data_IF_950422401745
#
_entry.id   IF_950422401745
#
_cell.length_a   1.000
_cell.length_b   1.000
_cell.length_c   1.000
_cell.angle_alpha   90.00
_cell.angle_beta   90.00
_cell.angle_gamma   90.00
#
_symmetry.space_group_name_H-M   'P 1'
#
loop_
_entity.id
_entity.type
_entity.pdbx_description
1 polymer ?
#
# COMPACT_ATOMS: atom_id res chain seq x y z
N UNK A 1 35.21 -24.43 -13.00
CA UNK A 1 35.42 -25.60 -13.84
C UNK A 1 33.90 -25.59 -14.49
N UNK A 2 33.68 -24.91 -15.95
CA UNK A 2 32.25 -25.38 -16.48
C UNK A 2 32.36 -26.58 -17.40
N UNK A 3 31.30 -27.61 -16.78
CA UNK A 3 31.47 -29.12 -17.53
C UNK A 3 31.11 -28.79 -18.60
N UNK A 4 31.88 -29.11 -19.32
CA UNK A 4 31.61 -28.89 -21.10
C UNK A 4 30.09 -29.77 -21.23
N UNK A 5 29.26 -29.57 -22.10
CA UNK A 5 27.93 -30.05 -22.49
C UNK A 5 27.71 -30.54 -23.68
N UNK A 6 27.55 -32.15 -23.37
CA UNK A 6 27.30 -33.42 -24.40
C UNK A 6 26.79 -32.58 -25.27
N UNK A 7 27.28 -33.27 -26.77
CA UNK A 7 26.44 -32.32 -28.22
C UNK A 7 24.93 -32.70 -27.78
N UNK A 8 24.23 -34.39 -27.17
CA UNK A 8 22.75 -33.69 -27.13
C UNK A 8 22.01 -33.01 -26.67
N UNK A 9 23.10 -32.61 -25.17
CA UNK A 9 22.51 -31.27 -24.50
C UNK A 9 22.02 -30.33 -25.40
N UNK A 10 23.38 -29.83 -26.20
CA UNK A 10 23.58 -28.45 -26.78
C UNK A 10 22.47 -28.64 -27.70
N UNK A 11 22.37 -29.24 -28.43
CA UNK A 11 20.57 -29.93 -29.50
C UNK A 11 19.64 -29.51 -29.11
N UNK A 12 19.48 -30.18 -27.50
CA UNK A 12 18.21 -30.24 -27.06
C UNK A 12 17.92 -28.67 -26.42
N UNK A 13 19.30 -27.73 -26.27
CA UNK A 13 18.94 -26.52 -25.99
C UNK A 13 19.00 -25.43 -27.10
N UNK A 14 19.32 -25.55 -27.95
CA UNK A 14 18.96 -25.25 -29.09
C UNK A 14 17.79 -25.12 -29.70
N UNK A 15 16.71 -26.84 -29.44
CA UNK A 15 15.66 -26.78 -30.09
C UNK A 15 14.72 -26.34 -29.26
N UNK A 16 14.69 -25.98 -27.61
CA UNK A 16 13.67 -25.10 -26.71
C UNK A 16 14.15 -23.65 -26.99
N UNK A 17 15.66 -23.11 -27.59
CA UNK A 17 15.77 -22.08 -27.93
C UNK A 17 14.56 -21.41 -29.15
N UNK A 18 14.94 -22.37 -30.30
CA UNK A 18 13.68 -22.02 -31.69
C UNK A 18 12.37 -22.38 -30.95
N UNK A 19 11.70 -23.40 -30.02
CA UNK A 19 10.71 -23.18 -29.58
C UNK A 19 10.33 -21.84 -28.84
N UNK A 20 11.14 -20.84 -28.32
CA UNK A 20 10.95 -20.10 -27.32
C UNK A 20 10.33 -18.59 -28.53
N UNK A 21 11.24 -18.70 -29.31
CA UNK A 21 11.40 -17.86 -30.69
C UNK A 21 10.03 -18.08 -31.33
N UNK A 22 9.47 -19.18 -31.31
CA UNK A 22 7.84 -19.42 -31.60
C UNK A 22 6.40 -18.89 -31.17
N UNK A 23 7.31 -19.48 -29.98
CA UNK A 23 6.26 -18.94 -28.51
C UNK A 23 5.81 -17.18 -28.45
N UNK A 24 8.03 -16.68 -28.25
CA UNK A 24 7.06 -15.10 -28.54
C UNK A 24 6.61 -14.59 -30.28
N UNK A 25 6.67 -15.29 -30.73
CA UNK A 25 5.58 -14.89 -32.44
C UNK A 25 4.46 -15.36 -31.81
N UNK A 26 4.22 -16.20 -31.00
CA UNK A 26 2.59 -16.23 -30.86
C UNK A 26 1.93 -14.85 -30.09
N UNK A 27 2.76 -14.35 -28.80
CA UNK A 27 2.50 -13.80 -28.43
C UNK A 27 2.41 -11.94 -29.11
N UNK A 28 3.43 -11.89 -29.96
CA UNK A 28 3.54 -10.42 -30.80
C UNK A 28 2.42 -10.65 -31.80
N UNK A 29 1.68 -11.32 -32.07
CA UNK A 29 0.48 -11.34 -33.08
C UNK A 29 -0.93 -10.75 -32.61
N UNK A 30 -0.84 -10.71 -31.22
CA UNK A 30 -1.81 -10.32 -30.16
C UNK A 30 -2.72 -11.40 -30.07
N UNK A 31 -2.43 -12.67 -30.24
CA UNK A 31 -3.30 -14.09 -29.96
C UNK A 31 -2.58 -14.58 -28.58
N UNK A 32 -2.83 -13.82 -27.66
CA UNK A 32 -2.60 -13.80 -26.01
C UNK A 32 -3.11 -14.96 -25.97
N UNK A 33 -2.44 -16.01 -24.62
CA UNK A 33 -3.28 -16.66 -23.77
C UNK A 33 -4.06 -16.55 -23.06
N UNK A 34 -5.60 -17.26 -23.24
CA UNK A 34 -6.76 -16.83 -22.45
C UNK A 34 -6.73 -17.56 -21.29
N UNK A 35 -6.90 -17.30 -19.93
CA UNK A 35 -7.05 -18.30 -18.77
C UNK A 35 -8.77 -18.25 -18.73
N UNK A 36 -8.81 -19.55 -18.98
CA UNK A 36 -9.97 -20.21 -17.98
C UNK A 36 -10.29 -21.32 -16.94
N UNK A 37 -9.43 -21.28 -16.07
CA UNK A 37 -9.31 -21.56 -14.91
C UNK A 37 -7.87 -20.89 -14.13
N UNK A 38 -8.03 -21.10 -13.09
CA UNK A 38 -6.84 -20.48 -11.88
C UNK A 38 -5.58 -21.06 -12.55
N UNK A 39 -5.43 -22.63 -13.50
CA UNK A 39 -3.79 -22.70 -13.64
C UNK A 39 -4.09 -23.26 -15.50
N UNK A 40 -5.43 -23.14 -15.86
CA UNK A 40 -5.67 -23.18 -17.18
C UNK A 40 -5.66 -22.41 -18.18
N UNK A 41 -5.05 -22.11 -19.62
CA UNK A 41 -5.00 -21.33 -20.43
C UNK A 41 -5.20 -21.97 -22.01
N UNK A 42 -6.06 -21.30 -22.60
CA UNK A 42 -6.04 -21.68 -24.20
C UNK A 42 -5.15 -20.72 -25.05
N UNK A 43 -4.58 -21.53 -25.50
CA UNK A 43 -3.65 -20.89 -26.77
C UNK A 43 -4.15 -21.09 -28.42
N UNK A 44 -3.69 -19.81 -28.90
CA UNK A 44 -4.35 -20.15 -30.13
C UNK A 44 -3.10 -21.09 -30.99
N UNK A 45 -3.23 -22.21 -32.52
CA UNK A 45 -2.30 -22.31 -33.30
C UNK A 45 -2.24 -21.13 -33.97
N UNK A 46 -1.33 -21.30 -34.63
CA UNK A 46 0.05 -20.45 -35.66
C UNK A 46 -0.56 -20.71 -36.81
N UNK A 47 -1.00 -22.25 -37.21
CA UNK A 47 -1.13 -22.62 -38.56
C UNK A 47 -2.61 -22.71 -38.84
N UNK A 48 -3.46 -22.60 -37.68
CA UNK A 48 -4.99 -22.55 -38.04
C UNK A 48 -5.54 -21.80 -37.08
N UNK A 49 -6.03 -20.84 -37.66
CA UNK A 49 -7.09 -19.73 -36.82
C UNK A 49 -7.86 -20.00 -35.97
N UNK A 50 -9.13 -20.74 -35.69
CA UNK A 50 -10.06 -22.15 -35.40
C UNK A 50 -9.39 -22.83 -34.18
N UNK A 51 -8.45 -23.18 -34.48
CA UNK A 51 -8.06 -24.33 -33.47
C UNK A 51 -6.85 -23.53 -31.96
N UNK A 52 -7.46 -23.98 -31.07
CA UNK A 52 -7.26 -23.67 -29.85
C UNK A 52 -6.75 -24.68 -29.44
N UNK A 53 -5.63 -24.58 -28.04
CA UNK A 53 -4.95 -26.12 -27.69
C UNK A 53 -4.55 -25.20 -26.19
N UNK A 54 -5.00 -26.11 -25.60
CA UNK A 54 -5.29 -26.14 -23.41
C UNK A 54 -4.17 -26.54 -23.03
N UNK A 55 -3.50 -25.65 -22.14
CA UNK A 55 -2.17 -25.55 -21.42
C UNK A 55 -2.44 -25.57 -19.76
N UNK A 56 -1.76 -26.44 -19.53
CA UNK A 56 -2.04 -26.69 -17.94
C UNK A 56 -0.60 -26.58 -16.77
N UNK A 57 -0.66 -26.11 -15.82
CA UNK A 57 0.29 -26.42 -15.24
C UNK A 57 0.09 -26.70 -13.57
N UNK A 58 -1.12 -27.07 -13.46
CA UNK A 58 -0.95 -27.98 -11.69
C UNK A 58 -0.19 -28.91 -11.24
N UNK A 59 0.83 -28.76 -11.10
CA UNK A 59 2.40 -28.92 -10.75
C UNK A 59 3.20 -29.24 -11.34
N UNK A 60 3.03 -29.88 -12.71
CA UNK A 60 3.49 -29.83 -13.69
C UNK A 60 3.43 -29.14 -15.02
N UNK A 61 3.49 -28.88 -15.98
CA UNK A 61 3.28 -28.01 -17.71
C UNK A 61 2.80 -29.24 -18.46
N UNK A 62 1.81 -29.15 -18.82
CA UNK A 62 1.19 -29.93 -19.90
C UNK A 62 0.32 -29.27 -21.17
N UNK A 63 0.16 -29.99 -22.49
CA UNK A 63 -0.44 -29.19 -23.36
C UNK A 63 -0.39 -30.10 -24.19
N UNK A 64 -2.21 -30.34 -24.76
CA UNK A 64 -2.69 -31.00 -26.02
C UNK A 64 -1.87 -30.77 -27.32
N UNK A 65 -1.21 -30.06 -27.39
CA UNK A 65 -0.48 -30.11 -28.73
C UNK A 65 0.09 -30.75 -29.52
N UNK A 66 0.04 -31.55 -30.84
CA UNK A 66 0.92 -32.67 -31.42
C UNK A 66 2.40 -32.30 -30.52
N UNK A 67 3.42 -31.14 -30.81
CA UNK A 67 4.42 -31.06 -30.50
C UNK A 67 4.78 -31.77 -29.05
N UNK A 68 3.77 -31.34 -28.09
CA UNK A 68 4.19 -31.79 -27.10
C UNK A 68 3.93 -33.43 -26.59
N UNK A 69 2.91 -34.03 -27.44
CA UNK A 69 2.31 -35.58 -27.20
C UNK A 69 3.35 -36.09 -27.76
N UNK A 70 4.14 -35.48 -29.21
CA UNK A 70 5.46 -36.37 -29.92
C UNK A 70 6.68 -36.68 -29.48
N UNK A 71 7.06 -35.53 -28.20
CA UNK A 71 8.23 -35.15 -27.80
C UNK A 71 7.58 -35.80 -25.91
N UNK A 72 6.77 -36.57 -25.97
CA UNK A 72 6.05 -37.44 -24.63
C UNK A 72 6.79 -36.75 -23.19
N UNK A 73 6.32 -35.44 -23.51
CA UNK A 73 6.93 -33.85 -22.61
C UNK A 73 8.26 -33.70 -22.70
N UNK A 74 9.05 -34.46 -22.44
CA UNK A 74 10.60 -33.87 -22.44
C UNK A 74 11.16 -33.00 -23.10
N UNK A 75 10.38 -32.20 -23.70
CA UNK A 75 10.32 -30.61 -24.38
C UNK A 75 8.87 -29.91 -23.65
N UNK A 76 9.90 -28.91 -23.55
CA UNK A 76 8.46 -27.56 -23.68
C UNK A 76 8.04 -27.09 -24.72
N UNK A 77 6.77 -27.58 -25.20
CA UNK A 77 6.05 -26.60 -26.40
C UNK A 77 6.16 -25.42 -26.59
N UNK A 78 5.94 -25.03 -27.54
CA UNK A 78 6.14 -23.40 -27.90
C UNK A 78 4.74 -22.76 -27.54
N UNK A 79 3.67 -23.70 -26.99
CA UNK A 79 2.52 -23.04 -26.62
C UNK A 79 3.01 -23.02 -24.81
N UNK A 80 3.61 -23.44 -24.30
CA UNK A 80 4.30 -23.86 -22.59
C UNK A 80 4.54 -22.72 -22.52
N UNK A 81 6.08 -22.48 -23.69
CA UNK A 81 6.47 -21.87 -23.11
C UNK A 81 5.89 -20.23 -23.29
N UNK A 82 4.99 -19.83 -24.46
CA UNK A 82 4.18 -18.79 -24.24
C UNK A 82 3.12 -18.48 -23.39
N UNK A 83 2.80 -19.41 -22.42
CA UNK A 83 2.35 -19.10 -21.48
C UNK A 83 2.49 -18.83 -20.31
N UNK A 84 4.44 -19.50 -20.04
CA UNK A 84 5.08 -18.88 -18.78
C UNK A 84 5.69 -17.64 -19.31
N UNK A 85 5.98 -17.23 -20.43
CA UNK A 85 6.87 -15.94 -20.81
C UNK A 85 5.51 -15.19 -20.77
N UNK A 86 3.82 -15.22 -20.75
CA UNK A 86 2.57 -14.42 -20.54
C UNK A 86 2.61 -14.33 -19.11
N UNK A 87 2.79 -15.18 -18.42
CA UNK A 87 3.22 -14.94 -16.81
C UNK A 87 3.78 -14.16 -16.03
N UNK A 88 5.60 -14.14 -17.30
CA UNK A 88 6.36 -13.72 -16.62
C UNK A 88 6.45 -12.12 -16.95
N UNK A 89 5.09 -11.85 -18.03
CA UNK A 89 5.39 -10.26 -18.57
C UNK A 89 3.91 -9.97 -17.70
N UNK A 90 2.99 -10.50 -17.51
CA UNK A 90 1.97 -10.20 -16.34
C UNK A 90 2.59 -9.47 -14.98
N UNK A 91 3.61 -10.23 -14.87
CA UNK A 91 4.49 -9.80 -13.36
C UNK A 91 5.59 -8.57 -13.10
N UNK A 92 5.44 -8.87 -14.80
CA UNK A 92 6.68 -7.24 -15.21
C UNK A 92 5.61 -6.04 -15.93
N UNK A 93 4.83 -6.16 -15.72
CA UNK A 93 3.55 -4.97 -16.12
C UNK A 93 3.55 -4.13 -15.11
N UNK A 94 3.84 -4.35 -13.83
CA UNK A 94 4.12 -2.86 -12.85
C UNK A 94 5.14 -1.90 -12.74
N UNK A 95 6.19 -2.77 -13.88
CA UNK A 95 7.38 -1.67 -13.83
C UNK A 95 7.45 -1.28 -15.49
N UNK A 96 6.84 -1.91 -16.49
CA UNK A 96 6.53 -1.50 -17.72
C UNK A 96 5.41 0.16 -17.92
N UNK A 97 4.07 -0.11 -17.00
CA UNK A 97 3.49 0.12 -17.09
C UNK A 97 3.91 1.74 -15.94
N UNK A 98 4.43 1.80 -15.64
CA UNK A 98 5.01 2.65 -14.75
C UNK A 98 5.61 3.98 -15.46
N UNK A 99 6.85 2.96 -16.57
CA UNK A 99 7.33 3.59 -17.93
C UNK A 99 6.32 4.58 -18.70
N UNK A 100 5.57 3.26 -19.20
CA UNK A 100 4.38 4.06 -20.26
C UNK A 100 3.58 4.77 -20.08
N UNK A 101 3.42 5.10 -19.01
CA UNK A 101 2.26 6.17 -18.08
C UNK A 101 3.03 7.38 -18.02
N UNK A 102 4.44 7.45 -17.82
CA UNK A 102 5.32 8.32 -17.86
C UNK A 102 5.54 8.82 -19.07
N UNK A 103 5.75 8.45 -20.02
CA UNK A 103 6.80 8.56 -21.42
C UNK A 103 5.18 8.79 -21.94
N UNK A 104 4.30 8.07 -21.89
CA UNK A 104 3.01 8.58 -23.21
C UNK A 104 2.20 9.49 -22.29
N UNK A 105 2.39 10.63 -22.67
CA UNK A 105 1.83 11.83 -23.00
C UNK A 105 0.26 11.52 -23.47
N UNK A 106 -0.22 10.55 -23.63
CA UNK A 106 -1.89 10.24 -24.20
C UNK A 106 -2.99 10.64 -23.33
N UNK A 107 -3.42 11.27 -23.87
CA UNK A 107 -4.44 12.22 -23.45
C UNK A 107 -5.80 11.37 -23.21
N UNK A 108 -6.34 10.89 -21.74
CA UNK A 108 -7.16 9.99 -21.77
C UNK A 108 -8.59 10.95 -21.27
N UNK A 109 -10.10 10.70 -22.07
CA UNK A 109 -11.39 10.67 -21.39
C UNK A 109 -11.48 10.88 -20.32
N UNK A 110 -11.60 11.70 -19.16
CA UNK A 110 -11.96 12.15 -17.77
C UNK A 110 -13.02 10.98 -17.28
N UNK A 111 -14.03 10.51 -18.42
CA UNK A 111 -15.30 9.64 -17.95
C UNK A 111 -14.99 8.49 -17.95
N UNK A 112 -14.70 8.60 -19.11
CA UNK A 112 -14.80 7.07 -19.55
C UNK A 112 -13.03 6.21 -19.88
N UNK A 113 -12.15 6.68 -19.74
CA UNK A 113 -11.19 6.49 -19.87
C UNK A 113 -10.58 6.31 -21.61
N UNK A 114 -10.96 6.44 -22.15
CA UNK A 114 -10.95 6.25 -23.88
C UNK A 114 -9.89 6.88 -24.11
N UNK A 115 -9.09 6.46 -24.79
CA UNK A 115 -7.84 7.28 -25.68
C UNK A 115 -8.75 7.65 -26.83
N UNK A 116 -9.56 7.53 -27.56
CA UNK A 116 -10.55 8.34 -28.31
C UNK A 116 -10.51 9.41 -28.25
N UNK A 117 -9.84 10.07 -28.50
CA UNK A 117 -9.87 12.08 -27.63
C UNK A 117 -9.67 12.90 -28.66
N UNK A 118 -10.33 13.78 -29.40
CA UNK A 118 -9.98 14.65 -30.08
C UNK A 118 -10.04 16.55 -29.84
N UNK A 119 -9.07 17.16 -30.12
CA UNK A 119 -8.93 18.59 -29.56
C UNK A 119 -10.25 19.36 -29.97
N UNK A 120 -10.72 19.92 -29.17
CA UNK A 120 -12.29 20.79 -29.39
C UNK A 120 -12.59 21.61 -28.53
N UNK A 121 -11.55 22.83 -29.03
CA UNK A 121 -11.70 24.38 -28.46
C UNK A 121 -10.71 24.83 -27.54
N UNK A 122 -11.11 25.50 -26.69
CA UNK A 122 -9.99 26.34 -25.86
C UNK A 122 -10.46 26.83 -24.49
N UNK A 123 -10.57 26.11 -23.59
CA UNK A 123 -11.47 27.19 -22.15
C UNK A 123 -10.14 28.53 -21.65
N UNK A 124 -10.18 29.48 -21.57
CA UNK A 124 -9.83 30.50 -20.84
C UNK A 124 -9.84 30.47 -19.30
N UNK A 125 -9.09 30.29 -18.47
CA UNK A 125 -8.62 30.13 -17.07
C UNK A 125 -7.89 31.08 -16.88
N UNK A 126 -7.94 31.00 -15.26
CA UNK A 126 -6.75 32.24 -14.13
C UNK A 126 -5.09 32.14 -14.47
N UNK A 127 -4.83 30.50 -15.06
CA UNK A 127 -3.55 30.59 -15.25
C UNK A 127 -3.77 30.65 -16.39
N UNK A 128 -4.30 31.23 -17.50
CA UNK A 128 -4.28 31.25 -19.18
C UNK A 128 -5.12 30.40 -20.10
N UNK A 129 -4.85 30.32 -21.23
CA UNK A 129 -5.78 29.60 -22.41
C UNK A 129 -5.17 27.94 -22.35
N UNK A 130 -6.50 27.19 -22.25
CA UNK A 130 -6.02 25.27 -22.00
C UNK A 130 -6.85 24.80 -23.15
N UNK A 131 -6.53 23.81 -23.94
CA UNK A 131 -7.32 23.30 -24.53
C UNK A 131 -8.02 22.12 -24.07
N UNK A 132 -9.08 22.05 -24.31
CA UNK A 132 -10.17 21.43 -24.55
C UNK A 132 -10.52 20.16 -25.41
N UNK A 133 -11.04 18.89 -24.76
CA UNK A 133 -10.83 17.80 -25.84
C UNK A 133 -12.73 17.50 -25.35
N UNK A 134 -12.31 16.03 -26.33
CA UNK A 134 -13.84 15.70 -26.61
C UNK A 134 -13.68 14.21 -26.90
N UNK A 135 -14.37 13.26 -26.06
CA UNK A 135 -14.29 11.68 -26.34
C UNK A 135 -15.29 11.28 -27.13
N UNK A 136 -14.44 10.38 -28.90
CA UNK A 136 -15.64 10.14 -29.60
C UNK A 136 -16.47 8.49 -28.76
N UNK A 137 -16.07 8.21 -27.62
CA UNK A 137 -16.87 7.33 -27.59
C UNK A 137 -18.19 7.38 -26.70
N UNK A 138 -18.16 8.56 -25.85
CA UNK A 138 -19.03 8.96 -24.63
C UNK A 138 -19.32 10.28 -25.09
N UNK A 139 -19.06 10.92 -25.83
CA UNK A 139 -19.55 12.52 -26.38
C UNK A 139 -18.73 13.74 -25.29
N UNK A 140 -18.21 12.84 -24.32
CA UNK A 140 -17.77 13.77 -23.21
C UNK A 140 -16.82 15.22 -23.76
N UNK A 141 -17.01 16.60 -23.49
CA UNK A 141 -16.20 17.37 -23.41
C UNK A 141 -15.38 17.58 -22.41
N UNK A 142 -14.07 18.03 -22.02
CA UNK A 142 -13.35 17.90 -21.06
C UNK A 142 -12.00 18.92 -21.38
N UNK A 143 -11.79 19.65 -20.48
CA UNK A 143 -10.16 20.05 -20.22
C UNK A 143 -9.49 18.51 -19.93
N UNK A 144 -8.14 18.15 -20.15
CA UNK A 144 -7.65 17.28 -19.46
C UNK A 144 -6.82 18.60 -18.14
N UNK A 145 -7.91 18.92 -17.33
CA UNK A 145 -7.23 19.02 -16.20
C UNK A 145 -6.85 18.30 -15.26
N UNK A 146 -5.35 18.18 -15.03
CA UNK A 146 -4.25 17.41 -14.49
C UNK A 146 -5.26 16.95 -13.62
N UNK A 147 -6.77 15.66 -13.73
CA UNK A 147 -7.33 15.44 -13.22
C UNK A 147 -8.49 16.24 -12.62
N UNK A 148 -9.26 16.66 -11.42
CA UNK A 148 -9.46 17.79 -10.87
C UNK A 148 -8.03 17.15 -9.89
N UNK A 149 -6.78 18.23 -10.37
CA UNK A 149 -5.80 18.22 -9.28
C UNK A 149 -4.51 16.98 -9.70
N UNK A 150 -4.35 16.64 -10.75
CA UNK A 150 -2.93 15.86 -10.92
C UNK A 150 -2.58 15.81 -11.70
N UNK A 151 -1.50 16.58 -12.64
CA UNK A 151 -0.67 15.97 -13.67
C UNK A 151 0.49 15.13 -13.46
N UNK A 152 0.16 14.00 -12.24
CA UNK A 152 0.79 13.06 -11.79
C UNK A 152 0.37 11.87 -11.10
N UNK A 153 1.06 10.74 -11.73
CA UNK A 153 1.17 9.55 -11.55
C UNK A 153 0.30 9.04 -10.38
N UNK A 154 -0.71 8.25 -10.31
CA UNK A 154 -0.92 7.90 -8.77
C UNK A 154 -0.28 6.83 -8.36
N UNK A 155 0.28 5.77 -9.27
CA UNK A 155 1.56 5.03 -8.47
C UNK A 155 2.54 5.82 -8.12
N UNK A 156 2.84 6.96 -9.00
CA UNK A 156 4.00 7.68 -8.36
C UNK A 156 3.46 8.80 -6.89
N UNK A 157 2.38 8.69 -6.54
CA UNK A 157 2.42 9.58 -5.18
C UNK A 157 1.80 8.31 -4.08
N UNK A 158 1.86 7.15 -4.81
CA UNK A 158 1.54 5.88 -3.77
C UNK A 158 2.86 5.87 -2.84
N UNK A 159 3.51 5.34 -4.49
CA UNK A 159 5.17 5.02 -3.63
C UNK A 159 5.71 6.22 -3.24
N UNK A 160 5.50 7.45 -3.22
CA UNK A 160 6.22 8.70 -2.64
C UNK A 160 5.63 8.52 -1.27
N UNK A 161 4.16 8.19 -1.28
CA UNK A 161 3.70 7.83 0.46
C UNK A 161 4.11 6.95 1.01
N UNK A 162 4.59 5.76 0.77
CA UNK A 162 5.25 4.65 0.87
C UNK A 162 6.79 4.83 1.52
N UNK A 163 7.45 5.56 0.90
CA UNK A 163 8.86 6.05 0.58
C UNK A 163 8.90 6.69 2.32
N UNK A 164 8.16 7.67 2.18
CA UNK A 164 7.84 8.78 3.34
C UNK A 164 7.50 8.25 4.39
N UNK A 165 6.72 7.19 4.88
CA UNK A 165 6.11 6.36 6.31
C UNK A 165 6.84 5.41 6.24
N UNK A 166 8.06 5.16 5.35
CA UNK A 166 9.22 4.47 5.42
C UNK A 166 10.49 4.82 6.14
N UNK A 167 10.26 5.79 6.32
CA UNK A 167 11.43 6.79 7.27
C UNK A 167 12.10 7.79 5.98
N UNK A 168 11.99 7.82 4.98
CA UNK A 168 12.26 8.99 4.17
C UNK A 168 12.41 10.40 4.01
N UNK A 169 13.02 11.11 4.18
CA UNK A 169 13.09 12.53 4.07
C UNK A 169 12.47 12.97 2.68
N UNK A 170 11.55 13.81 2.43
CA UNK A 170 10.66 14.73 1.55
C UNK A 170 12.10 15.08 0.25
N UNK A 171 12.88 15.33 0.27
CA UNK A 171 14.21 15.55 -0.06
C UNK A 171 15.26 14.23 -0.93
N UNK A 172 15.42 13.24 0.06
CA UNK A 172 15.85 11.85 -0.08
C UNK A 172 14.54 11.54 -1.62
N UNK A 173 13.54 11.33 -0.82
CA UNK A 173 12.35 10.99 -2.03
C UNK A 173 12.28 11.49 -3.47
N UNK A 174 12.09 13.36 -3.82
CA UNK A 174 12.47 13.69 -4.71
C UNK A 174 13.53 13.22 -5.47
N UNK A 175 14.93 13.01 -4.84
CA UNK A 175 16.28 12.64 -5.30
C UNK A 175 16.51 10.91 -5.87
N UNK A 176 14.85 9.87 -5.07
CA UNK A 176 15.20 8.53 -5.76
C UNK A 176 14.06 8.64 -6.80
N UNK A 177 12.71 9.65 -7.32
CA UNK A 177 12.05 9.86 -7.84
C UNK A 177 12.49 10.32 -9.68
N UNK A 178 13.62 10.72 -8.86
CA UNK A 178 14.54 11.53 -10.24
C UNK A 178 15.75 10.46 -10.24
N UNK A 179 16.71 9.77 -9.64
CA UNK A 179 17.47 8.78 -10.34
C UNK A 179 16.90 7.44 -10.71
N UNK A 180 15.50 7.11 -10.31
CA UNK A 180 14.76 6.13 -11.00
C UNK A 180 13.78 6.40 -12.04
N UNK A 181 13.17 6.95 -11.89
CA UNK A 181 12.29 7.52 -13.22
C UNK A 181 12.74 9.07 -13.99
N UNK A 182 13.50 9.54 -13.63
CA UNK A 182 14.24 10.86 -14.49
C UNK A 182 13.26 12.02 -14.21
N UNK A 183 12.42 12.04 -13.33
CA UNK A 183 11.32 12.90 -12.96
C UNK A 183 12.05 13.98 -12.07
N UNK A 184 12.04 15.32 -12.15
CA UNK A 184 12.77 16.38 -10.99
C UNK A 184 11.00 16.86 -10.53
N UNK A 185 11.58 16.21 -9.40
CA UNK A 185 9.87 16.49 -8.29
C UNK A 185 10.61 17.90 -7.50
N UNK A 186 10.04 18.88 -7.10
CA UNK A 186 10.41 19.87 -5.95
C UNK A 186 10.03 18.82 -4.48
N UNK A 187 10.68 18.83 -3.58
CA UNK A 187 10.38 18.58 -2.10
C UNK A 187 9.18 18.82 -1.16
N UNK A 188 8.96 19.62 -2.09
CA UNK A 188 7.23 20.36 -1.59
C UNK A 188 6.68 19.93 -1.72
N UNK A 189 6.53 19.72 -3.15
CA UNK A 189 5.40 19.05 -4.44
C UNK A 189 5.09 17.59 -3.46
N UNK A 190 5.78 16.92 -2.99
CA UNK A 190 5.64 15.59 -2.03
C UNK A 190 4.99 16.20 -0.66
N UNK A 191 5.29 16.98 -0.02
CA UNK A 191 4.67 17.43 1.21
C UNK A 191 3.55 17.62 0.95
N UNK A 192 3.30 18.07 -0.38
CA UNK A 192 1.63 18.54 -0.70
C UNK A 192 1.14 17.52 -1.18
N UNK A 193 1.11 16.64 -1.45
CA UNK A 193 0.75 15.54 -1.91
C UNK A 193 0.75 14.87 -0.69
N UNK A 194 1.11 14.43 0.20
CA UNK A 194 1.33 13.34 1.61
C UNK A 194 0.33 14.35 1.92
N UNK A 195 0.21 16.00 3.04
CA UNK A 195 -0.98 15.97 3.46
C UNK A 195 -2.32 16.19 2.46
N UNK A 196 -2.17 15.83 1.80
CA UNK A 196 -3.80 16.06 0.74
C UNK A 196 -4.69 14.99 0.78
N UNK A 197 -3.42 13.40 0.33
CA UNK A 197 -4.06 12.36 0.25
C UNK A 197 -4.40 12.18 1.64
N UNK A 198 -3.19 12.31 2.57
CA UNK A 198 -4.03 11.90 4.27
C UNK A 198 -4.50 12.74 4.61
N UNK A 199 -5.16 14.01 4.54
CA UNK A 199 -6.39 13.85 4.98
C UNK A 199 -7.43 13.55 4.53
N UNK A 200 -7.38 12.93 2.98
CA UNK A 200 -8.60 12.14 2.52
C UNK A 200 -8.90 10.96 3.32
N UNK A 201 -7.51 10.55 3.22
CA UNK A 201 -7.56 8.91 3.76
C UNK A 201 -8.18 8.84 5.28
N UNK A 202 -7.45 9.57 5.81
CA UNK A 202 -8.06 9.58 7.21
C UNK A 202 -9.51 10.09 7.78
N UNK A 203 -10.19 10.55 6.80
CA UNK A 203 -11.22 11.20 6.62
C UNK A 203 -12.00 9.47 6.29
N UNK A 204 -11.65 8.88 5.56
CA UNK A 204 -12.33 7.80 5.31
C UNK A 204 -12.07 6.80 6.74
N UNK A 205 -10.66 6.41 6.76
CA UNK A 205 -10.69 5.43 7.77
C UNK A 205 -10.77 5.21 9.44
N UNK A 206 -11.67 6.94 10.22
CA UNK A 206 -12.10 7.54 10.94
C UNK A 206 -13.21 7.23 11.00
N UNK A 207 -13.72 6.74 9.55
CA UNK A 207 -15.14 6.05 9.98
C UNK A 207 -15.23 4.86 10.11
N UNK A 208 -14.33 3.98 9.65
CA UNK A 208 -14.37 2.41 10.12
C UNK A 208 -14.83 2.00 11.80
N UNK A 209 -14.95 1.02 12.32
CA UNK A 209 -15.38 0.90 13.54
C UNK A 209 -14.44 -0.16 13.40
N UNK A 210 -12.94 -0.70 14.12
CA UNK A 210 -12.70 -1.74 14.81
C UNK A 210 -12.54 -2.46 15.85
N UNK A 211 -13.16 -3.64 15.47
CA UNK A 211 -13.44 -4.80 16.62
C UNK A 211 -12.02 -4.72 18.01
N UNK A 212 -12.05 -4.10 19.08
CA UNK A 212 -11.01 -3.94 19.57
C UNK A 212 -11.37 -5.11 20.93
N UNK A 213 -10.39 -5.61 21.28
CA UNK A 213 -10.34 -6.86 22.29
C UNK A 213 -10.36 -6.35 23.94
N UNK A 214 -10.38 -6.86 24.73
CA UNK A 214 -10.63 -6.52 26.48
C UNK A 214 -9.43 -6.05 27.08
N UNK A 215 -8.51 -6.39 26.33
CA UNK A 215 -6.78 -5.87 27.05
C UNK A 215 -6.44 -4.60 26.17
N UNK A 216 -6.27 -3.52 27.09
CA UNK A 216 -5.56 -2.47 26.28
C UNK A 216 -4.24 -1.93 26.63
N UNK A 217 -3.30 -1.66 26.21
CA UNK A 217 -2.32 -1.01 26.88
C UNK A 217 -2.50 0.78 26.17
N UNK A 218 -1.73 1.61 27.07
CA UNK A 218 -1.92 2.90 27.38
C UNK A 218 -0.36 3.35 27.88
N UNK A 219 0.59 4.02 26.95
CA UNK A 219 1.68 4.50 27.34
C UNK A 219 1.85 6.11 26.88
N UNK A 220 3.02 6.73 27.44
CA UNK A 220 3.00 7.74 26.63
C UNK A 220 5.03 8.21 26.96
N UNK A 221 5.16 9.13 25.64
CA UNK A 221 5.99 9.46 24.95
C UNK A 221 6.51 10.63 25.05
N UNK A 222 7.85 11.56 25.59
CA UNK A 222 8.42 12.60 25.14
C UNK A 222 8.54 12.99 24.09
N UNK A 223 7.82 14.00 23.21
CA UNK A 223 7.86 14.41 21.59
C UNK A 223 8.51 15.74 21.98
N UNK A 224 9.38 16.48 21.59
CA UNK A 224 9.76 17.82 20.92
C UNK A 224 9.12 18.73 19.63
N UNK A 225 8.66 19.52 20.43
CA UNK A 225 7.91 20.40 19.61
C UNK A 225 8.47 22.10 19.42
N UNK A 226 9.13 22.37 18.60
CA UNK A 226 9.35 23.95 18.28
C UNK A 226 10.48 24.46 19.82
N UNK A 227 11.49 23.75 20.38
CA UNK A 227 12.06 23.31 21.26
C UNK A 227 11.60 23.27 22.70
N UNK A 228 10.40 23.06 22.29
CA UNK A 228 9.33 22.67 24.12
C UNK A 228 9.59 21.15 23.98
N UNK A 229 9.17 20.61 25.08
CA UNK A 229 8.37 19.21 25.71
C UNK A 229 6.94 19.04 25.49
N UNK A 230 6.72 17.51 25.15
CA UNK A 230 5.24 17.90 25.56
C UNK A 230 4.86 15.85 25.51
N UNK A 231 4.04 15.49 25.38
CA UNK A 231 3.98 14.01 26.01
C UNK A 231 2.26 13.42 24.68
N UNK A 232 3.44 12.69 24.02
CA UNK A 232 2.58 11.89 22.66
C UNK A 232 1.71 10.51 23.12
N UNK A 233 0.42 10.46 23.64
CA UNK A 233 -0.23 9.23 24.69
C UNK A 233 -0.60 8.49 23.19
N UNK A 234 -0.43 7.31 23.18
CA UNK A 234 -0.89 5.98 22.54
C UNK A 234 -1.80 5.22 23.71
N UNK A 235 -2.88 5.00 22.66
CA UNK A 235 -3.81 3.44 23.31
C UNK A 235 -4.04 2.46 22.25
N UNK A 236 -3.47 1.34 22.96
CA UNK A 236 -3.38 0.13 21.55
C UNK A 236 -4.02 -0.79 22.15
N UNK A 237 -4.93 -1.55 21.52
CA UNK A 237 -5.34 -3.14 21.64
C UNK A 237 -4.25 -3.99 21.45
N UNK A 238 -4.60 -4.59 22.89
CA UNK A 238 -3.48 -5.86 22.96
C UNK A 238 -3.51 -7.17 21.92
N UNK A 239 -4.75 -7.05 21.22
CA UNK A 239 -4.64 -8.39 20.26
C UNK A 239 -4.60 -8.61 19.19
N UNK A 240 -5.43 -7.31 18.55
CA UNK A 240 -5.29 -7.04 16.93
C UNK A 240 -3.66 -5.93 17.08
N UNK A 241 -3.40 -5.55 17.96
CA UNK A 241 -2.65 -4.46 17.99
C UNK A 241 -2.85 -3.11 17.25
N UNK A 242 -4.18 -2.88 17.32
CA UNK A 242 -4.95 -1.95 16.49
C UNK A 242 -4.89 -0.93 17.05
N UNK A 243 -3.88 0.50 17.47
CA UNK A 243 -3.85 1.44 17.99
C UNK A 243 -5.24 2.66 17.65
N UNK A 244 -5.62 2.50 18.73
CA UNK A 244 -6.94 3.14 19.15
C UNK A 244 -6.87 4.48 19.37
N UNK A 245 -6.27 4.86 19.59
CA UNK A 245 -6.19 6.80 19.88
C UNK A 245 -4.41 7.37 19.82
N UNK A 246 -4.78 8.70 19.85
CA UNK A 246 -3.57 8.79 19.96
C UNK A 246 -4.04 10.71 20.58
N UNK A 247 -3.26 11.08 21.57
CA UNK A 247 -3.41 12.21 22.13
C UNK A 247 -1.85 13.30 21.69
N UNK A 248 -2.01 14.36 22.74
CA UNK A 248 -0.92 15.14 22.48
C UNK A 248 -1.52 16.18 23.42
N UNK A 249 -0.09 16.31 24.66
CA UNK A 249 -0.54 16.97 25.95
C UNK A 249 0.21 17.62 26.16
N UNK A 250 0.47 18.97 26.85
CA UNK A 250 2.06 19.38 27.77
C UNK A 250 2.10 18.82 28.61
N UNK A 251 1.22 18.57 29.29
CA UNK A 251 1.44 17.54 30.81
C UNK A 251 1.02 16.76 31.18
N UNK A 252 1.33 15.62 32.27
CA UNK A 252 0.28 14.62 32.45
C UNK A 252 -0.41 14.57 33.69
N UNK A 253 -1.18 15.31 33.97
CA UNK A 253 -1.55 15.43 35.11
C UNK A 253 -3.19 14.86 35.26
N UNK A 254 -3.52 14.79 36.04
CA UNK A 254 -5.23 14.03 36.21
C UNK A 254 -6.21 14.17 35.40
N UNK A 255 -6.10 15.25 34.86
CA UNK A 255 -6.25 15.75 34.61
C UNK A 255 -6.49 15.96 32.55
N UNK A 256 -5.47 15.67 32.57
CA UNK A 256 -4.80 15.30 30.50
C UNK A 256 -4.95 13.68 30.93
N UNK A 257 -4.99 13.15 31.86
CA UNK A 257 -4.80 11.50 31.76
C UNK A 257 -6.31 10.97 31.38
N UNK A 258 -7.20 11.35 32.27
CA UNK A 258 -8.51 11.76 31.89
C UNK A 258 -9.11 12.04 30.85
N UNK A 259 -8.76 13.00 30.04
CA UNK A 259 -9.21 13.09 28.69
C UNK A 259 -8.54 12.24 27.51
N UNK A 260 -6.83 11.99 28.09
CA UNK A 260 -6.54 10.84 26.93
C UNK A 260 -7.46 9.45 26.90
N UNK A 261 -8.08 9.13 28.38
CA UNK A 261 -8.27 7.53 28.09
C UNK A 261 -9.54 7.57 27.69
N UNK A 262 -10.31 9.01 27.74
CA UNK A 262 -12.02 9.21 27.47
C UNK A 262 -12.19 9.21 26.15
N UNK A 263 -11.00 9.88 25.37
CA UNK A 263 -10.70 10.20 23.85
C UNK A 263 -10.47 8.18 22.98
N UNK A 264 -9.71 7.52 23.46
CA UNK A 264 -9.80 6.08 23.59
C UNK A 264 -10.75 5.44 23.54
N UNK A 265 -11.25 5.59 24.81
CA UNK A 265 -13.38 4.79 24.60
C UNK A 265 -13.86 5.51 23.98
N UNK A 266 -14.61 6.88 23.21
CA UNK A 266 -14.76 7.75 21.96
C UNK A 266 -14.24 6.68 20.69
N UNK A 267 -12.82 6.40 20.60
CA UNK A 267 -12.30 5.91 19.56
C UNK A 267 -12.80 4.28 19.51
N UNK A 268 -13.30 3.73 20.57
CA UNK A 268 -13.73 2.31 20.36
C UNK A 268 -15.13 2.31 20.53
N UNK A 269 -15.86 3.28 20.65
CA UNK A 269 -17.34 3.29 20.55
C UNK A 269 -17.66 3.40 21.93
N UNK A 270 -17.21 3.42 22.66
CA UNK A 270 -18.03 3.35 24.12
C UNK A 270 -17.67 2.00 24.57
N UNK A 271 -16.73 1.21 24.34
CA UNK A 271 -16.20 0.35 24.53
C UNK A 271 -15.34 0.14 26.02
N UNK A 272 -15.14 -0.50 26.61
CA UNK A 272 -14.68 -0.88 27.93
C UNK A 272 -13.38 -1.90 28.08
N UNK A 273 -12.17 -1.29 28.25
CA UNK A 273 -11.80 -2.92 28.21
C UNK A 273 -11.85 -3.23 30.06
N UNK A 274 -11.56 -5.08 29.89
CA UNK A 274 -11.84 -5.66 31.05
C UNK A 274 -10.25 -5.03 31.61
N UNK A 275 -9.09 -5.02 30.99
CA UNK A 275 -7.80 -4.85 31.77
C UNK A 275 -6.98 -3.63 30.87
N UNK A 276 -6.70 -2.97 31.48
CA UNK A 276 -6.30 -1.65 31.34
C UNK A 276 -4.06 -1.96 31.54
N UNK A 277 -3.47 -1.45 30.79
CA UNK A 277 -1.83 -1.81 31.36
C UNK A 277 -1.45 -1.03 30.91
N UNK A 278 -1.04 -0.08 31.96
CA UNK A 278 0.14 1.10 32.02
C UNK A 278 1.28 1.00 32.20
N UNK A 279 2.34 2.05 32.24
CA UNK A 279 3.28 2.26 33.18
C UNK A 279 2.80 2.90 34.50
N UNK A 280 4.16 2.76 35.41
CA UNK A 280 3.77 3.44 37.19
C UNK A 280 3.53 4.82 37.45
N UNK A 281 2.87 5.67 36.35
CA UNK A 281 2.86 6.73 36.37
C UNK A 281 1.32 7.07 37.53
N UNK A 282 1.98 8.24 38.36
CA UNK A 282 0.63 8.26 39.85
C UNK A 282 -0.62 8.62 39.11
N UNK A 283 -1.16 9.13 38.21
CA UNK A 283 -2.10 9.93 37.62
C UNK A 283 -2.89 8.71 37.10
N UNK A 284 -2.12 7.30 36.56
CA UNK A 284 -3.09 6.19 35.90
C UNK A 284 -4.14 5.85 36.68
N UNK A 285 -3.68 5.58 38.45
CA UNK A 285 -4.78 4.27 38.50
C UNK A 285 -5.89 5.37 38.83
N UNK A 286 -6.27 6.33 39.35
CA UNK A 286 -7.34 7.59 39.26
C UNK A 286 -7.63 7.57 38.20
N UNK A 287 -7.08 7.70 37.01
CA UNK A 287 -7.81 8.13 35.98
C UNK A 287 -8.39 6.68 35.24
N UNK A 288 -8.14 5.68 35.69
CA UNK A 288 -8.17 4.85 34.87
C UNK A 288 -9.61 4.08 35.54
N UNK A 289 -9.92 4.26 36.59
CA UNK A 289 -11.00 3.85 37.44
C UNK A 289 -12.24 5.04 36.97
N UNK A 290 -12.49 6.09 37.37
CA UNK A 290 -12.84 7.39 36.82
C UNK A 290 -13.46 7.16 34.96
N UNK A 291 -12.96 6.38 34.40
CA UNK A 291 -13.20 6.49 32.97
C UNK A 291 -14.06 5.07 32.44
N UNK A 292 -13.42 4.05 32.92
CA UNK A 292 -13.71 2.79 32.90
C UNK A 292 -14.66 2.01 34.20
N UNK A 293 -14.85 2.79 35.05
CA UNK A 293 -15.51 2.44 36.19
C UNK A 293 -14.72 1.87 37.29
N UNK A 294 -14.75 1.06 38.72
CA UNK A 294 -14.30 0.16 39.57
C UNK A 294 -13.86 -0.99 39.23
N UNK A 295 -14.57 -1.40 38.29
CA UNK A 295 -14.35 -2.99 37.90
C UNK A 295 -13.06 -3.31 37.26
N UNK A 296 -12.72 -2.34 36.08
CA UNK A 296 -11.74 -2.50 35.66
C UNK A 296 -10.43 -2.94 36.31
N UNK A 297 -9.40 -4.61 35.88
CA UNK A 297 -8.25 -4.54 35.83
C UNK A 297 -7.10 -3.75 35.46
N UNK A 298 -6.49 -2.74 36.63
CA UNK A 298 -5.56 -1.75 36.11
C UNK A 298 -4.14 -2.38 36.69
N UNK A 299 -3.32 -2.93 35.01
CA UNK A 299 -2.17 -3.22 35.38
C UNK A 299 -0.79 -2.65 35.05
N UNK A 300 -0.06 -2.28 35.99
CA UNK A 300 1.00 -1.02 35.86
C UNK A 300 2.45 -1.88 36.52
N UNK A 301 3.17 -0.99 36.14
CA UNK A 301 5.30 -1.36 36.57
C UNK A 301 5.05 -2.79 35.82
N UNK A 302 4.92 -3.95 34.98
CA UNK A 302 4.66 -5.20 34.69
C UNK A 302 6.06 -5.04 33.86
N UNK A 303 6.75 -6.70 34.59
CA UNK A 303 7.97 -7.00 34.53
C UNK A 303 8.61 -7.14 33.20
N UNK A 304 9.74 -7.06 32.16
CA UNK A 304 9.89 -7.54 30.91
C UNK A 304 9.63 -8.95 30.79
N UNK A 305 9.58 -10.17 31.84
CA UNK A 305 9.26 -11.10 31.65
C UNK A 305 8.17 -11.83 31.97
N UNK A 306 6.85 -10.92 32.16
CA UNK A 306 5.35 -11.35 33.01
C UNK A 306 4.56 -11.53 31.68
N UNK A 307 3.67 -12.20 31.39
CA UNK A 307 3.01 -13.05 30.07
C UNK A 307 2.05 -11.59 29.08
N UNK A 308 2.14 -10.31 29.95
CA UNK A 308 1.73 -9.12 29.79
C UNK A 308 2.27 -8.42 29.68
N UNK A 309 2.97 -7.99 28.75
CA UNK A 309 4.25 -6.68 28.97
C UNK A 309 3.83 -5.32 28.16
N UNK A 310 4.49 -4.24 27.99
CA UNK A 310 4.62 -3.02 27.25
C UNK A 310 5.07 -3.04 26.39
N UNK A 311 5.75 -4.43 25.53
CA UNK A 311 6.60 -4.28 24.91
C UNK A 311 6.22 -3.77 23.39
N UNK A 312 4.69 -4.15 23.49
CA UNK A 312 3.90 -4.06 21.75
C UNK A 312 4.38 -1.98 21.63
N UNK A 313 4.10 -1.59 22.83
CA UNK A 313 3.83 0.29 22.59
C UNK A 313 5.18 0.64 22.44
N UNK A 314 5.89 -0.21 23.01
CA UNK A 314 7.66 0.62 23.47
C UNK A 314 7.84 0.26 21.64
N UNK A 315 7.46 -0.65 21.21
CA UNK A 315 7.54 -0.97 19.67
C UNK A 315 6.99 0.00 18.67
N UNK A 316 6.21 0.69 19.11
CA UNK A 316 5.18 1.84 18.33
C UNK A 316 6.03 2.24 18.78
N UNK A 317 6.05 3.19 19.58
CA UNK A 317 7.28 4.25 20.20
C UNK A 317 8.38 4.26 19.43
N UNK A 318 9.09 2.90 18.83
CA UNK A 318 10.32 2.61 17.99
C UNK A 318 10.07 2.99 16.78
N UNK A 319 8.87 2.88 16.34
CA UNK A 319 8.33 3.52 15.11
C UNK A 319 8.64 4.74 14.94
N UNK A 320 7.80 5.49 15.43
CA UNK A 320 7.29 6.96 15.77
C UNK A 320 8.99 7.63 15.76
N UNK A 321 9.72 7.25 16.70
CA UNK A 321 11.04 7.93 16.96
C UNK A 321 12.12 7.76 15.65
N UNK A 322 12.26 6.97 14.58
CA UNK A 322 12.58 6.45 13.54
C UNK A 322 12.16 7.71 12.90
N UNK A 323 10.91 8.29 12.80
CA UNK A 323 9.94 8.58 11.27
C UNK A 323 10.41 10.28 12.56
N UNK A 324 10.78 10.69 13.87
CA UNK A 324 10.82 11.87 14.25
C UNK A 324 12.02 12.22 13.97
N UNK A 325 13.12 11.32 14.37
CA UNK A 325 14.96 11.54 14.08
C UNK A 325 14.66 12.49 12.65
N UNK A 326 13.91 11.58 11.94
CA UNK A 326 14.25 12.16 10.22
C UNK A 326 13.87 13.32 9.75
N UNK A 327 12.64 14.02 10.65
CA UNK A 327 12.35 15.33 10.07
C UNK A 327 12.91 16.58 11.50
N UNK A 328 14.14 15.74 12.24
CA UNK A 328 14.29 17.25 13.28
C UNK A 328 12.87 18.37 14.00
N UNK A 329 12.57 17.60 14.73
CA UNK A 329 11.70 18.64 15.10
C UNK A 329 10.23 18.67 14.73
N UNK A 330 9.50 19.27 15.50
CA UNK A 330 7.90 19.58 14.63
C UNK A 330 7.66 20.73 14.92
N UNK A 331 7.09 21.26 13.99
CA UNK A 331 6.71 23.09 14.15
C UNK A 331 6.03 23.49 14.75
N UNK A 332 5.00 23.20 15.18
CA UNK A 332 3.97 23.26 15.64
C UNK A 332 3.15 21.96 16.39
N UNK A 333 2.00 22.02 17.62
CA UNK A 333 1.42 20.96 17.93
C UNK A 333 0.04 20.49 17.06
N UNK A 334 0.01 21.35 15.92
CA UNK A 334 -1.07 20.88 15.09
C UNK A 334 -0.39 19.83 14.29
N UNK A 335 0.98 20.61 13.46
CA UNK A 335 1.56 19.09 12.88
C UNK A 335 2.04 17.83 13.30
N UNK A 336 2.50 18.11 15.00
CA UNK A 336 2.46 16.86 15.34
C UNK A 336 1.43 16.37 15.81
N UNK A 337 0.10 16.59 16.06
CA UNK A 337 -0.93 16.05 15.89
C UNK A 337 -1.57 15.23 14.72
N UNK A 338 -0.87 15.77 13.58
CA UNK A 338 -1.43 15.59 12.09
C UNK A 338 -0.24 14.18 11.62
N UNK A 339 1.04 14.76 12.16
CA UNK A 339 1.93 13.51 12.23
C UNK A 339 1.70 12.41 12.66
N UNK A 340 0.57 12.20 13.97
CA UNK A 340 0.37 11.26 15.23
C UNK A 340 -0.85 10.25 14.20
N UNK A 341 -1.41 11.29 13.75
CA UNK A 341 -3.04 10.23 12.99
C UNK A 341 -2.59 9.71 11.31
N UNK A 342 -1.47 10.57 10.88
CA UNK A 342 -0.98 10.11 9.57
C UNK A 342 -0.28 8.58 9.72
N UNK A 343 0.55 8.60 11.11
CA UNK A 343 1.23 7.18 11.80
C UNK A 343 0.38 6.27 11.94
N UNK A 344 -0.79 6.53 12.88
CA UNK A 344 -1.95 5.59 13.59
C UNK A 344 -2.66 5.19 11.98
N UNK A 345 -2.84 6.06 10.87
CA UNK A 345 -3.22 5.26 9.64
C UNK A 345 -2.47 4.12 8.79
N UNK A 346 -0.92 4.71 8.75
CA UNK A 346 0.29 4.02 8.04
C UNK A 346 0.16 2.49 8.69
N UNK A 347 0.16 2.69 10.23
CA UNK A 347 0.64 1.69 11.57
C UNK A 347 -0.82 0.49 11.16
N UNK A 348 -1.90 1.25 11.37
CA UNK A 348 -3.33 -0.16 11.60
C UNK A 348 -3.54 -0.29 10.04
N UNK A 349 -3.55 0.16 8.92
CA UNK A 349 -3.60 -0.11 7.54
C UNK A 349 -2.96 -0.46 6.16
N UNK A 350 -1.45 0.06 6.84
CA UNK A 350 -0.83 -0.26 5.46
C UNK A 350 0.40 -1.23 6.20
N UNK A 351 0.72 -0.69 7.35
CA UNK A 351 2.23 -1.87 7.94
C UNK A 351 1.42 -3.01 7.95
N UNK A 352 2.17 -4.21 7.86
CA UNK A 352 2.02 -5.66 8.23
C UNK A 352 3.17 -6.00 9.39
N UNK A 353 2.53 -6.71 10.15
CA UNK A 353 3.27 -7.39 11.56
C UNK A 353 3.49 -8.79 11.07
N UNK A 354 4.76 -8.99 11.61
CA UNK A 354 5.32 -10.19 11.58
C UNK A 354 4.51 -11.52 12.88
N UNK A 355 4.17 -10.31 13.98
CA UNK A 355 3.87 -11.20 14.90
C UNK A 355 2.32 -11.21 14.78
N UNK A 356 1.43 -10.36 14.16
CA UNK A 356 0.66 -10.54 13.55
C UNK A 356 0.13 -11.69 11.79
N UNK A 357 0.51 -12.72 11.80
CA UNK A 357 0.97 -13.28 10.79
C UNK A 357 0.95 -12.60 8.95
N UNK A 358 1.98 -11.67 9.49
CA UNK A 358 1.62 -10.50 8.05
C UNK A 358 0.70 -9.96 7.39
N UNK A 359 -0.10 -9.85 8.76
CA UNK A 359 -1.20 -9.00 8.90
C UNK A 359 -1.48 -7.74 9.38
N UNK A 360 -2.31 -6.54 8.78
CA UNK A 360 -2.13 -5.23 9.39
C UNK A 360 -3.32 -5.40 10.62
N UNK A 361 -3.20 -4.14 11.62
CA UNK A 361 -3.86 -4.30 12.83
C UNK A 361 -5.14 -4.14 12.57
N UNK A 362 -5.58 -3.18 11.51
CA UNK A 362 -6.63 -3.17 10.90
C UNK A 362 -7.23 -4.46 10.50
N UNK A 363 -7.03 -5.45 9.78
CA UNK A 363 -7.46 -6.70 9.46
C UNK A 363 -7.70 -7.48 10.39
N UNK A 364 -6.56 -7.62 11.87
CA UNK A 364 -6.88 -8.07 12.43
C UNK A 364 -8.26 -7.62 14.12
N UNK A 365 -8.13 -5.91 13.76
CA UNK A 365 -9.78 -5.96 14.29
C UNK A 365 -10.83 -5.81 13.25
N UNK A 366 -10.67 -7.12 12.56
CA UNK A 366 -12.14 -7.08 11.80
C UNK A 366 -12.41 -6.17 10.29
N UNK A 367 -11.36 -5.15 10.12
CA UNK A 367 -11.55 -4.52 9.61
C UNK A 367 -10.65 -4.62 7.73
N UNK A 368 -11.93 -5.66 7.16
CA UNK A 368 -11.10 -5.80 5.90
C UNK A 368 -11.50 -4.83 4.71
N UNK A 369 -10.38 -4.13 4.41
CA UNK A 369 -10.43 -3.33 3.23
C UNK A 369 -10.34 -3.92 1.69
N UNK A 370 -9.99 -5.20 1.46
CA UNK A 370 -9.06 -5.86 0.70
C UNK A 370 -8.43 -4.95 -0.57
N UNK A 371 -7.59 -4.50 0.33
CA UNK A 371 -6.35 -3.70 -0.57
C UNK A 371 -5.32 -4.23 -1.48
N UNK A 372 -5.50 -4.98 -1.33
CA UNK A 372 -4.61 -5.92 -2.58
C UNK A 372 -3.15 -5.66 -2.10
N UNK A 373 -2.28 -5.83 -3.16
CA UNK A 373 -0.56 -5.52 -2.65
C UNK A 373 -0.37 -4.16 -2.60
N UNK A 374 -0.85 -2.95 -3.60
CA UNK A 374 -0.27 -2.02 -3.63
C UNK A 374 -1.29 -0.88 -2.51
N UNK A 375 -1.40 -1.37 -0.94
CA UNK A 375 -2.25 -0.73 -0.22
C UNK A 375 -2.54 0.69 -0.30
N UNK A 376 -1.49 1.64 -0.42
CA UNK A 376 -1.54 3.04 -0.75
C UNK A 376 -2.10 3.68 -2.28
N UNK A 377 -2.20 2.58 -3.24
CA UNK A 377 -2.74 3.08 -4.33
C UNK A 377 -4.42 2.80 -4.36
N UNK A 378 -4.71 1.51 -3.71
CA UNK A 378 -6.08 1.17 -3.19
C UNK A 378 -6.69 2.07 -2.25
N UNK A 379 -6.16 2.23 -1.19
CA UNK A 379 -6.96 3.66 -0.15
C UNK A 379 -6.80 4.56 -0.48
N UNK A 380 -6.09 5.12 -1.37
CA UNK A 380 -6.12 6.58 -2.03
C UNK A 380 -7.37 6.48 -2.92
N UNK A 381 -7.92 5.20 -3.55
CA UNK A 381 -9.14 4.86 -4.59
C UNK A 381 -10.24 4.82 -3.79
N UNK A 382 -9.97 4.93 -2.52
CA UNK A 382 -11.29 4.36 -1.86
C UNK A 382 -11.35 5.57 -0.61
N UNK A 383 -10.58 6.13 -1.20
CA UNK A 383 -10.54 7.12 -0.02
C UNK A 383 -10.81 9.17 -0.97
N UNK A 384 -11.17 8.92 -2.41
CA UNK A 384 -11.56 9.85 -3.17
C UNK A 384 -13.08 9.75 -3.60
#
# INVERSE_FOLDING_TARGET
MVRPMRIGEIEKQNLESLRKVRAFAILAKGDTPKAIGKETFLVPSQSDREKRYTVTHNGEWRCNCPDFQKNHGMLLCKHIQSVQIFLKLREKEDILEIKTELETNEIRCDRCNSINVIKRGKRKTKAGIRQRYECKECGRRFTPEPIKHRKTNSKLIALTMDLYFKGLSTRKIADTIYQFYGIKVDHTTIMRWINTYMAKINGHVNKLEPNVGEIWHNDEQKININGEWFYSWNTLDSDSRFLISNAITKERSDFETKAVLKKAKRMAHGINPRAMITDGMPSYPSAVKDVFGEDIIHVYNVGIRDRINNNVLERYHGTYRERDKVMRALDSVETARQMNENLRTYYNFIRKHSALNGMTPAEMAGINLNLGRNRWMSLITQSL
#
